data_IF_572633322721
#
_entry.id   IF_572633322721
#
_cell.length_a   1.000
_cell.length_b   1.000
_cell.length_c   1.000
_cell.angle_alpha   90.00
_cell.angle_beta   90.00
_cell.angle_gamma   90.00
#
_symmetry.space_group_name_H-M   'P 1'
#
loop_
_entity.id
_entity.type
_entity.pdbx_description
1 polymer ?
#
# COMPACT_ATOMS: atom_id res chain seq x y z
N UNK A 1 -8.26 12.59 -25.19
CA UNK A 1 -8.57 11.24 -24.29
C UNK A 1 -7.61 11.18 -22.80
N UNK A 2 -7.88 12.13 -21.97
CA UNK A 2 -7.37 12.17 -20.62
C UNK A 2 -8.23 11.43 -19.71
N UNK A 3 -9.41 11.33 -19.50
CA UNK A 3 -10.36 10.55 -18.58
C UNK A 3 -9.82 9.33 -18.52
N UNK A 4 -8.99 8.45 -19.25
CA UNK A 4 -8.87 6.69 -19.10
C UNK A 4 -7.04 6.90 -17.85
N UNK A 5 -6.67 7.03 -18.38
CA UNK A 5 -5.08 7.52 -17.16
C UNK A 5 -5.76 7.20 -16.34
N UNK A 6 -6.36 8.13 -15.44
CA UNK A 6 -6.89 8.54 -14.54
C UNK A 6 -7.43 7.54 -13.40
N UNK A 7 -8.58 6.82 -14.46
CA UNK A 7 -9.03 5.70 -13.86
C UNK A 7 -8.16 4.55 -14.12
N UNK A 8 -7.33 4.50 -14.82
CA UNK A 8 -6.18 3.02 -14.79
C UNK A 8 -5.43 3.33 -13.63
N UNK A 9 -5.10 4.69 -12.90
CA UNK A 9 -4.01 4.30 -12.16
C UNK A 9 -4.63 4.72 -10.79
N UNK A 10 -6.12 4.68 -10.41
CA UNK A 10 -6.31 4.41 -9.37
C UNK A 10 -7.22 2.70 -9.04
N UNK A 11 -7.41 2.40 -10.55
CA UNK A 11 -7.50 0.73 -10.29
C UNK A 11 -6.37 0.03 -10.00
N UNK A 12 -5.15 0.05 -10.21
CA UNK A 12 -3.82 -0.29 -10.09
C UNK A 12 -3.50 0.46 -8.94
N UNK A 13 -4.00 1.43 -7.91
CA UNK A 13 -3.97 1.38 -6.30
C UNK A 13 -4.71 0.64 -5.51
N UNK A 14 -5.60 0.55 -6.14
CA UNK A 14 -6.75 -0.32 -5.46
C UNK A 14 -6.47 -1.71 -5.04
N UNK A 15 -5.57 -2.15 -6.42
CA UNK A 15 -5.20 -3.44 -6.39
C UNK A 15 -3.59 -3.98 -6.50
N UNK A 16 -2.93 -3.09 -6.00
CA UNK A 16 -1.64 -2.56 -5.38
C UNK A 16 -1.43 -1.35 -4.61
N UNK A 17 -2.00 -1.63 -3.05
CA UNK A 17 -1.90 -0.70 -2.45
C UNK A 17 -0.32 -0.23 -2.17
N UNK A 18 -0.07 1.03 -1.64
CA UNK A 18 1.31 1.59 -1.99
C UNK A 18 2.03 0.84 -0.79
N UNK A 19 3.33 0.82 -0.36
CA UNK A 19 4.17 -0.26 0.38
C UNK A 19 4.23 0.74 1.33
N UNK A 20 4.39 0.12 2.40
CA UNK A 20 4.81 0.68 3.92
C UNK A 20 6.09 1.40 3.84
N UNK A 21 6.06 2.97 3.88
CA UNK A 21 7.82 3.81 3.44
C UNK A 21 8.70 3.10 5.14
N UNK A 22 9.75 3.02 4.04
CA UNK A 22 10.93 2.39 5.51
C UNK A 22 11.40 3.10 6.32
N UNK A 23 10.48 4.38 6.57
CA UNK A 23 10.68 5.37 7.45
C UNK A 23 9.77 5.19 8.90
N UNK A 24 8.67 4.71 8.76
CA UNK A 24 7.98 4.04 9.63
C UNK A 24 8.89 2.57 10.38
N UNK A 25 8.94 1.64 9.51
CA UNK A 25 9.93 0.62 10.17
C UNK A 25 10.92 1.06 11.19
N UNK A 26 11.58 2.52 10.96
CA UNK A 26 12.63 3.20 12.13
C UNK A 26 11.71 3.70 12.98
N UNK A 27 10.51 3.54 13.09
CA UNK A 27 9.94 4.23 14.14
C UNK A 27 9.16 3.06 15.52
N UNK A 28 9.80 1.66 14.60
CA UNK A 28 9.31 0.40 15.17
C UNK A 28 7.68 -0.17 15.41
N UNK A 29 7.93 -1.02 15.96
CA UNK A 29 6.56 -2.11 15.25
C UNK A 29 5.30 -1.46 15.87
N UNK A 30 5.19 -1.02 16.91
CA UNK A 30 3.64 -0.23 17.76
C UNK A 30 3.38 0.82 16.27
N UNK A 31 4.11 1.84 16.16
CA UNK A 31 4.01 2.69 15.37
C UNK A 31 3.64 2.17 13.76
N UNK A 32 4.24 1.28 13.13
CA UNK A 32 4.36 0.47 12.41
C UNK A 32 3.27 0.36 12.38
N UNK A 33 2.26 -0.24 12.73
CA UNK A 33 1.06 -1.06 12.66
C UNK A 33 -0.29 -0.22 12.97
N UNK A 34 0.10 1.26 13.17
CA UNK A 34 -0.68 2.26 13.66
C UNK A 34 -1.10 2.92 11.74
N UNK A 35 0.36 2.89 11.29
CA UNK A 35 0.89 3.65 9.75
C UNK A 35 0.37 2.81 8.76
N UNK A 36 0.29 1.55 8.88
CA UNK A 36 0.75 0.24 8.04
C UNK A 36 0.38 -0.97 8.20
N UNK A 37 -0.43 -1.68 7.56
CA UNK A 37 -1.14 -2.84 7.97
C UNK A 37 -0.74 -4.43 6.79
N UNK A 38 -0.94 -5.28 7.19
CA UNK A 38 0.09 -6.52 6.41
C UNK A 38 -1.04 -7.20 5.70
N UNK A 39 -1.27 -6.88 3.96
CA UNK A 39 -2.11 -7.37 3.28
C UNK A 39 -1.36 -8.77 2.36
N UNK A 40 -2.22 -9.74 2.03
CA UNK A 40 -2.22 -10.40 0.86
C UNK A 40 -2.15 -9.83 0.09
N UNK A 41 -1.38 -9.72 -1.10
CA UNK A 41 -1.06 -9.51 -2.45
C UNK A 41 -1.30 -10.66 -3.40
N UNK A 42 -1.99 -10.28 -4.33
CA UNK A 42 -2.48 -11.10 -5.70
C UNK A 42 -1.84 -12.06 -5.68
N UNK A 43 -0.66 -12.50 -5.40
CA UNK A 43 0.58 -13.20 -5.83
C UNK A 43 0.93 -14.26 -4.70
N UNK A 44 0.25 -13.97 -3.56
CA UNK A 44 0.44 -14.91 -2.55
C UNK A 44 1.18 -14.43 -1.50
N UNK A 45 1.56 -13.27 -1.62
CA UNK A 45 2.74 -12.04 -1.01
C UNK A 45 2.08 -11.53 0.10
N UNK A 46 2.88 -11.71 1.25
CA UNK A 46 2.36 -10.64 2.40
C UNK A 46 3.40 -9.15 2.49
N UNK A 47 2.51 -8.09 2.13
CA UNK A 47 3.39 -7.05 1.91
C UNK A 47 2.84 -5.96 2.73
N UNK A 48 3.75 -5.43 3.37
CA UNK A 48 3.03 -4.21 4.65
C UNK A 48 2.70 -2.98 3.61
N UNK A 49 1.74 -2.74 3.99
CA UNK A 49 0.94 -1.62 3.00
C UNK A 49 0.72 -0.52 3.94
N UNK A 50 0.24 1.13 3.24
CA UNK A 50 0.18 1.88 4.10
C UNK A 50 -1.55 1.94 4.12
N UNK A 51 -2.00 1.75 5.55
CA UNK A 51 -3.38 2.23 5.66
C UNK A 51 -3.81 3.13 5.08
N UNK A 52 -5.72 2.88 4.50
CA UNK A 52 -6.10 4.65 3.92
C UNK A 52 -6.72 5.07 5.10
#
# INVERSE_FOLDING_TARGET
MVAIAGIFTAHLIWNNPPDCPEEVFKLGYVEQRKVCELKLHGYGEWRWVLKE
#
